data_IF_280720431263
#
_entry.id   IF_280720431263
#
_cell.length_a   1.000
_cell.length_b   1.000
_cell.length_c   1.000
_cell.angle_alpha   90.00
_cell.angle_beta   90.00
_cell.angle_gamma   90.00
#
_symmetry.space_group_name_H-M   'P 1'
#
loop_
_entity.id
_entity.type
_entity.pdbx_description
1 polymer ?
#
# COMPACT_ATOMS: atom_id res chain seq x y z
N UNK A 1 11.80 10.31 -1.60
CA UNK A 1 10.46 11.12 -2.04
C UNK A 1 9.73 9.60 -2.51
N UNK A 2 9.25 8.69 -1.76
CA UNK A 2 8.82 7.45 -1.89
C UNK A 2 7.06 7.80 -2.15
N UNK A 3 7.13 7.68 -3.82
CA UNK A 3 5.70 7.87 -4.51
C UNK A 3 4.90 6.35 -4.05
N UNK A 4 3.67 5.98 -3.90
CA UNK A 4 2.94 4.98 -3.27
C UNK A 4 2.34 4.91 -4.81
N UNK A 5 2.07 3.56 -5.15
CA UNK A 5 1.61 2.68 -6.00
C UNK A 5 0.89 3.61 -6.95
N UNK A 6 -0.88 4.07 -6.42
CA UNK A 6 -1.60 4.95 -6.96
C UNK A 6 -1.04 6.08 -7.82
N UNK A 7 -0.04 6.38 -7.03
CA UNK A 7 0.70 7.48 -8.35
C UNK A 7 1.29 7.04 -9.57
N UNK A 8 1.69 5.83 -9.74
CA UNK A 8 2.40 5.37 -11.15
C UNK A 8 1.10 5.08 -12.12
N UNK A 9 1.36 6.25 -13.42
CA UNK A 9 0.39 5.14 -14.47
C UNK A 9 0.71 4.02 -15.28
N UNK A 10 -0.41 3.64 -15.47
CA UNK A 10 -0.03 1.83 -16.16
C UNK A 10 0.99 1.86 -16.95
N UNK A 11 0.85 3.10 -18.14
CA UNK A 11 1.87 3.09 -19.39
C UNK A 11 3.64 2.12 -18.84
N UNK A 12 3.70 2.56 -17.57
CA UNK A 12 5.17 2.14 -16.37
C UNK A 12 5.22 0.91 -16.06
N UNK A 13 3.89 0.38 -16.10
CA UNK A 13 4.10 -1.20 -15.38
C UNK A 13 4.81 -2.06 -16.08
N UNK A 14 5.29 -2.79 -15.79
CA UNK A 14 6.11 -4.21 -16.43
C UNK A 14 5.81 -5.47 -15.74
N UNK A 15 4.57 -6.28 -17.04
CA UNK A 15 3.80 -6.83 -16.37
C UNK A 15 4.91 -8.28 -17.46
N UNK A 16 4.90 -9.48 -16.84
CA UNK A 16 4.08 -10.24 -15.22
C UNK A 16 5.28 -9.73 -14.70
N UNK A 17 5.12 -9.80 -13.17
CA UNK A 17 5.80 -9.47 -12.02
C UNK A 17 5.86 -11.01 -11.34
N UNK A 18 6.65 -12.04 -11.69
CA UNK A 18 7.18 -13.49 -10.99
C UNK A 18 7.72 -13.15 -9.55
N UNK A 19 7.69 -13.68 -8.66
CA UNK A 19 8.45 -13.86 -8.02
C UNK A 19 9.53 -15.06 -8.31
N UNK A 20 11.08 -14.96 -7.54
CA UNK A 20 11.98 -15.87 -8.27
C UNK A 20 11.88 -17.15 -8.14
N UNK A 21 10.38 -17.53 -7.08
CA UNK A 21 10.03 -19.00 -7.34
C UNK A 21 8.83 -19.16 -8.40
N UNK A 22 8.14 -18.46 -9.50
CA UNK A 22 7.30 -18.83 -10.45
C UNK A 22 6.25 -18.66 -9.56
N UNK A 23 5.72 -18.02 -8.75
CA UNK A 23 4.28 -17.86 -8.39
C UNK A 23 3.72 -16.21 -8.40
N UNK A 24 2.74 -16.52 -9.47
CA UNK A 24 2.08 -15.26 -10.03
C UNK A 24 1.44 -14.54 -7.96
N UNK A 25 2.57 -13.54 -8.38
CA UNK A 25 2.41 -12.24 -6.89
C UNK A 25 1.78 -11.41 -7.45
N UNK A 26 0.83 -10.53 -5.71
CA UNK A 26 0.10 -9.61 -6.19
C UNK A 26 1.17 -8.19 -6.40
N UNK A 27 2.35 -8.23 -6.97
CA UNK A 27 3.16 -7.49 -7.01
C UNK A 27 3.32 -6.98 -8.68
N UNK A 28 3.17 -5.41 -8.88
CA UNK A 28 3.27 -4.98 -10.27
C UNK A 28 4.57 -4.59 -10.30
N UNK A 29 5.98 -5.03 -11.41
CA UNK A 29 6.88 -4.55 -11.61
C UNK A 29 6.58 -2.87 -12.42
N UNK A 30 7.14 -2.07 -12.13
CA UNK A 30 7.31 -0.58 -12.52
C UNK A 30 8.79 -0.12 -13.38
N UNK A 31 8.98 0.13 -14.41
CA UNK A 31 9.83 1.09 -15.26
C UNK A 31 9.85 2.72 -15.13
N UNK A 32 9.89 3.35 -14.37
CA UNK A 32 10.48 5.10 -14.66
C UNK A 32 11.17 5.16 -15.07
N UNK A 33 11.29 6.23 -16.29
CA UNK A 33 12.58 6.78 -16.85
C UNK A 33 12.42 8.38 -17.03
N UNK A 34 12.88 9.01 -16.42
CA UNK A 34 13.46 10.40 -16.32
C UNK A 34 14.51 11.05 -16.57
N UNK A 35 14.45 11.89 -17.15
CA UNK A 35 15.58 13.31 -17.64
C UNK A 35 16.06 13.77 -16.41
N UNK A 36 17.10 13.84 -15.80
CA UNK A 36 17.63 14.56 -15.27
C UNK A 36 19.15 15.15 -15.15
N UNK A 37 18.84 16.61 -14.63
CA UNK A 37 20.07 17.75 -14.84
C UNK A 37 21.27 17.44 -14.00
N UNK A 38 22.31 17.16 -13.82
CA UNK A 38 22.84 17.26 -12.70
C UNK A 38 23.51 18.40 -12.38
N UNK A 39 23.82 18.85 -11.60
CA UNK A 39 24.13 20.28 -10.74
C UNK A 39 25.71 20.82 -11.41
N UNK A 40 26.49 19.93 -11.96
CA UNK A 40 27.58 19.91 -12.46
C UNK A 40 27.47 20.38 -14.09
N UNK A 41 26.88 19.50 -15.00
CA UNK A 41 26.21 19.74 -16.35
C UNK A 41 25.64 21.27 -16.14
N UNK A 42 24.34 21.58 -15.40
CA UNK A 42 24.23 22.82 -15.39
C UNK A 42 24.88 24.10 -15.33
N UNK A 43 25.76 24.10 -14.30
CA UNK A 43 26.84 24.83 -14.34
C UNK A 43 27.51 25.25 -15.28
N UNK A 44 28.12 24.03 -16.00
CA UNK A 44 28.78 24.09 -17.16
C UNK A 44 28.10 24.45 -18.35
N UNK A 45 26.91 24.12 -18.77
CA UNK A 45 26.29 24.09 -19.53
C UNK A 45 26.20 26.06 -19.38
N UNK A 46 25.77 26.39 -18.46
CA UNK A 46 25.59 28.29 -17.97
C UNK A 46 27.16 28.69 -18.76
N UNK A 47 27.91 28.19 -18.16
CA UNK A 47 29.45 28.85 -18.61
C UNK A 47 29.76 29.43 -19.79
N UNK A 48 29.06 28.00 -20.73
CA UNK A 48 29.39 27.66 -22.14
C UNK A 48 28.09 28.16 -23.06
N UNK A 49 27.60 28.82 -22.47
CA UNK A 49 26.32 29.71 -23.21
C UNK A 49 25.27 28.47 -24.04
N UNK A 50 25.48 27.52 -23.39
CA UNK A 50 24.21 26.52 -24.55
C UNK A 50 23.63 25.86 -23.33
N UNK A 51 22.34 25.14 -23.71
CA UNK A 51 21.34 24.71 -22.88
C UNK A 51 22.39 23.37 -22.11
N UNK A 52 21.78 22.85 -20.99
CA UNK A 52 22.50 21.79 -20.50
C UNK A 52 21.36 20.42 -20.95
N UNK A 53 22.58 19.07 -20.92
CA UNK A 53 21.99 18.39 -21.90
C UNK A 53 21.67 16.81 -21.08
N UNK A 54 20.76 16.42 -20.53
CA UNK A 54 19.97 15.75 -19.59
C UNK A 54 20.72 14.83 -19.59
N UNK A 55 20.86 14.03 -18.57
CA UNK A 55 21.45 12.43 -18.51
C UNK A 55 19.74 11.84 -18.40
N UNK A 56 19.77 10.48 -18.52
CA UNK A 56 18.56 9.62 -18.44
C UNK A 56 19.24 8.85 -17.02
N UNK A 57 17.90 8.44 -16.30
CA UNK A 57 17.99 8.06 -15.45
C UNK A 57 16.45 6.92 -15.39
N UNK A 58 17.09 5.37 -15.47
CA UNK A 58 15.79 4.63 -15.04
C UNK A 58 15.76 4.14 -14.22
N UNK A 59 14.88 4.04 -13.74
CA UNK A 59 14.31 3.43 -12.23
C UNK A 59 13.31 2.40 -11.96
N UNK A 60 14.14 1.01 -11.78
CA UNK A 60 13.25 -0.08 -11.75
C UNK A 60 12.75 -0.35 -10.01
N UNK A 61 11.30 -0.70 -9.94
CA UNK A 61 11.19 -0.89 -8.69
C UNK A 61 10.07 -1.89 -8.79
N UNK A 62 9.71 -2.91 -7.70
CA UNK A 62 8.26 -3.77 -7.35
C UNK A 62 7.39 -2.83 -6.47
N UNK A 63 6.14 -3.03 -6.91
CA UNK A 63 4.86 -2.35 -5.87
C UNK A 63 4.54 -3.79 -5.23
N UNK A 64 4.03 -3.63 -3.79
CA UNK A 64 2.63 -4.71 -3.47
C UNK A 64 1.73 -3.63 -4.25
N UNK A 65 1.09 -4.17 -4.35
CA UNK A 65 -0.11 -3.57 -4.64
C UNK A 65 -1.62 -4.69 -3.76
N UNK A 66 -1.79 -4.49 -2.89
CA UNK A 66 -2.69 -5.27 -1.61
C UNK A 66 -4.07 -5.24 -2.81
N UNK A 67 -4.79 -6.47 -3.14
CA UNK A 67 -5.93 -6.80 -3.95
C UNK A 67 -7.11 -5.71 -3.98
N UNK A 68 -7.32 -5.35 -2.34
CA UNK A 68 -8.08 -4.58 -2.26
C UNK A 68 -7.93 -2.70 -3.01
N UNK A 69 -6.72 -2.59 -3.53
CA UNK A 69 -6.50 -0.97 -3.84
C UNK A 69 -6.44 -1.50 -5.64
N UNK A 70 -7.19 -2.40 -5.91
CA UNK A 70 -6.98 -2.64 -7.67
C UNK A 70 -8.70 -3.12 -7.72
N UNK A 71 -9.41 -3.25 -6.89
CA UNK A 71 -10.96 -3.84 -7.25
C UNK A 71 -11.08 -4.92 -7.34
N UNK A 72 -10.21 -6.26 -7.00
CA UNK A 72 -9.90 -7.56 -7.26
C UNK A 72 -11.16 -7.59 -6.52
N UNK A 73 -12.07 -8.34 -7.26
CA UNK A 73 -12.88 -9.21 -6.39
C UNK A 73 -12.25 -10.65 -5.89
N UNK A 74 -11.49 -10.56 -5.43
CA UNK A 74 -10.72 -11.56 -4.84
C UNK A 74 -11.53 -12.41 -3.65
N UNK A 75 -12.66 -13.03 -3.75
CA UNK A 75 -13.34 -13.75 -3.00
C UNK A 75 -13.02 -14.69 -2.14
N UNK A 76 -12.51 -14.59 -1.07
CA UNK A 76 -11.64 -16.06 -0.60
C UNK A 76 -12.99 -16.00 0.81
N UNK A 77 -13.30 -17.30 0.87
CA UNK A 77 -14.67 -17.72 1.78
C UNK A 77 -13.97 -17.22 3.94
N UNK A 78 -12.72 -17.32 3.30
CA UNK A 78 -11.85 -17.32 5.08
C UNK A 78 -12.24 -15.39 5.08
N UNK A 79 -11.84 -14.78 3.85
CA UNK A 79 -11.79 -13.47 4.43
C UNK A 79 -12.88 -12.38 4.50
N UNK A 80 -14.07 -13.22 3.82
CA UNK A 80 -15.47 -12.87 4.23
C UNK A 80 -15.46 -13.12 5.32
N UNK A 81 -15.33 -14.39 6.14
CA UNK A 81 -15.78 -14.54 7.43
C UNK A 81 -15.10 -13.76 8.51
N UNK A 82 -13.92 -13.74 8.20
CA UNK A 82 -13.17 -12.56 8.82
C UNK A 82 -13.52 -10.97 8.49
N UNK A 83 -14.54 -10.35 7.76
CA UNK A 83 -14.91 -9.41 7.59
C UNK A 83 -16.14 -9.39 8.20
N UNK A 84 -17.45 -10.85 7.82
CA UNK A 84 -18.56 -10.71 9.29
C UNK A 84 -18.12 -10.91 10.08
N UNK A 85 -17.44 -11.13 10.83
CA UNK A 85 -17.12 -11.18 11.99
C UNK A 85 -16.75 -10.34 13.03
N UNK A 86 -15.48 -9.29 12.00
CA UNK A 86 -15.15 -8.10 12.63
C UNK A 86 -16.49 -6.88 12.27
N UNK A 87 -17.48 -7.42 11.45
CA UNK A 87 -18.60 -6.03 11.26
C UNK A 87 -19.65 -6.60 12.34
N UNK A 88 -19.60 -7.72 12.82
CA UNK A 88 -20.59 -8.20 14.23
C UNK A 88 -20.06 -7.27 15.22
N UNK A 89 -18.72 -7.40 15.66
CA UNK A 89 -18.11 -6.72 16.42
C UNK A 89 -18.16 -5.55 16.69
N UNK A 90 -17.88 -5.28 15.47
CA UNK A 90 -18.18 -3.16 15.40
C UNK A 90 -19.52 -3.00 16.25
N UNK A 91 -20.52 -3.50 15.70
CA UNK A 91 -22.04 -3.41 16.03
C UNK A 91 -21.88 -3.62 17.03
N UNK A 92 -21.71 -4.55 18.09
CA UNK A 92 -21.48 -5.36 19.28
C UNK A 92 -20.92 -4.31 20.02
N UNK A 93 -19.74 -3.39 19.61
CA UNK A 93 -18.97 -2.61 20.69
C UNK A 93 -19.64 -1.51 20.18
N UNK A 94 -20.19 -0.72 19.27
CA UNK A 94 -20.84 0.32 19.50
C UNK A 94 -21.92 0.19 19.74
N UNK A 95 -22.75 -0.42 19.81
CA UNK A 95 -24.26 -1.04 21.29
C UNK A 95 -24.00 -0.72 22.25
N UNK A 96 -22.56 -1.52 22.54
CA UNK A 96 -22.05 -1.32 23.84
C UNK A 96 -21.79 0.22 24.83
N UNK A 97 -20.52 0.49 23.87
CA UNK A 97 -20.73 2.18 23.89
C UNK A 97 -21.81 2.96 24.33
N UNK A 98 -22.62 3.16 23.68
CA UNK A 98 -23.78 3.97 23.46
C UNK A 98 -24.63 3.62 24.43
N UNK A 99 -24.75 2.14 25.35
CA UNK A 99 -25.44 1.91 26.43
C UNK A 99 -24.68 2.29 27.45
N UNK A 100 -23.59 2.71 27.21
CA UNK A 100 -22.57 3.25 28.33
C UNK A 100 -23.23 4.42 29.35
N UNK A 101 -23.24 4.55 30.92
CA UNK A 101 -24.18 5.56 31.34
C UNK A 101 -22.85 7.02 31.55
N UNK A 102 -24.01 7.61 31.69
CA UNK A 102 -22.56 9.09 31.58
C UNK A 102 -21.26 8.76 32.87
N UNK A 103 -20.42 9.08 32.05
CA UNK A 103 -18.99 9.23 32.87
C UNK A 103 -18.42 7.90 32.97
N UNK A 104 -18.54 6.86 32.45
CA UNK A 104 -18.43 5.25 32.24
C UNK A 104 -18.09 4.74 31.12
N UNK A 105 -17.87 5.78 29.79
CA UNK A 105 -17.95 5.65 28.33
C UNK A 105 -16.35 4.91 28.34
N UNK A 106 -15.13 5.92 28.95
CA UNK A 106 -13.60 5.01 29.20
C UNK A 106 -13.33 3.86 29.43
N UNK A 107 -13.68 3.28 30.85
CA UNK A 107 -14.05 2.23 31.12
C UNK A 107 -14.59 1.15 30.15
N UNK A 108 -16.06 1.44 29.67
CA UNK A 108 -16.70 0.72 29.10
C UNK A 108 -16.02 0.40 27.49
N UNK A 109 -14.90 0.89 27.03
CA UNK A 109 -13.90 0.98 26.41
C UNK A 109 -12.94 0.50 26.55
N UNK A 110 -12.11 0.14 27.45
CA UNK A 110 -10.93 -0.62 28.34
C UNK A 110 -11.40 -2.05 28.18
N UNK A 111 -12.60 -2.12 28.61
CA UNK A 111 -13.62 -3.35 28.71
C UNK A 111 -13.47 -4.58 27.27
N UNK A 112 -13.44 -3.56 26.13
CA UNK A 112 -13.62 -3.87 25.42
C UNK A 112 -12.29 -4.46 24.43
N UNK A 113 -12.11 -6.02 24.21
CA UNK A 113 -11.24 -6.69 23.70
C UNK A 113 -11.34 -6.14 22.51
N UNK A 114 -10.55 -5.58 22.02
CA UNK A 114 -10.28 -5.05 21.04
C UNK A 114 -9.42 -5.83 20.26
N UNK A 115 -9.75 -6.95 19.35
CA UNK A 115 -8.68 -7.41 18.43
C UNK A 115 -8.21 -6.82 17.48
N UNK A 116 -6.74 -6.80 17.80
CA UNK A 116 -5.81 -5.74 17.21
C UNK A 116 -5.67 -5.71 15.67
N UNK A 117 -5.89 -3.66 15.59
CA UNK A 117 -6.79 -3.63 14.21
C UNK A 117 -5.73 -4.13 13.00
N UNK A 118 -4.63 -4.67 12.99
CA UNK A 118 -4.12 -4.74 12.01
C UNK A 118 -2.85 -5.88 12.47
N UNK A 119 -3.15 -7.57 12.07
CA UNK A 119 -1.53 -7.93 12.07
C UNK A 119 -1.31 -7.67 10.34
N UNK A 120 -0.23 -6.40 10.41
CA UNK A 120 0.18 -6.40 8.79
C UNK A 120 1.04 -7.41 8.38
N UNK A 121 0.99 -8.37 8.90
CA UNK A 121 1.80 -9.68 8.35
C UNK A 121 0.93 -10.98 8.73
N UNK A 122 -0.01 -11.53 9.23
CA UNK A 122 -0.56 -12.72 9.91
C UNK A 122 -1.29 -13.36 8.57
N UNK A 123 -1.51 -13.04 7.68
CA UNK A 123 -2.59 -13.96 6.71
C UNK A 123 -1.55 -14.74 5.60
N UNK A 124 -0.51 -15.38 6.35
CA UNK A 124 0.43 -16.05 5.43
C UNK A 124 1.28 -17.05 6.75
N UNK A 125 1.04 -17.15 7.88
CA UNK A 125 1.64 -18.29 8.66
C UNK A 125 0.54 -18.75 9.69
N UNK A 126 -0.27 -19.54 9.16
CA UNK A 126 -0.86 -21.10 10.20
C UNK A 126 -1.81 -21.13 9.82
N UNK A 127 -1.22 -23.32 9.65
CA UNK A 127 -1.80 -24.08 8.47
C UNK A 127 -3.27 -24.52 9.16
#
# INVERSE_FOLDING_TARGET
MSRTVHHVPARHRTHPPYWAAGLPGPCTAHTLTELRYSHTESSRAEREGRRPVPTLAVRTFAAHTYPRALNADLWSPYESTARAALHTFRQTARKHLRAAPPGTLLAAAEDLDHPPTRHRHRDLWEA
#
